data_IF_617372739689
#
_entry.id   IF_617372739689
#
_cell.length_a   1.000
_cell.length_b   1.000
_cell.length_c   1.000
_cell.angle_alpha   90.00
_cell.angle_beta   90.00
_cell.angle_gamma   90.00
#
_symmetry.space_group_name_H-M   'P 1'
#
loop_
_entity.id
_entity.type
_entity.pdbx_description
1 polymer ?
#
# COMPACT_ATOMS: atom_id res chain seq x y z
N UNK A 1 1.73 61.36 33.24
CA UNK A 1 2.16 60.01 34.17
C UNK A 1 2.87 59.02 32.84
N UNK A 2 4.40 58.79 33.21
CA UNK A 2 4.88 57.82 32.13
C UNK A 2 5.52 56.64 33.10
N UNK A 3 5.60 56.06 31.83
CA UNK A 3 6.51 54.75 32.01
C UNK A 3 6.30 53.89 33.27
N UNK A 4 6.06 52.69 32.64
CA UNK A 4 7.23 51.62 32.57
C UNK A 4 7.66 50.20 31.84
N UNK A 5 8.17 50.08 30.57
CA UNK A 5 8.48 48.86 30.22
C UNK A 5 9.49 48.37 31.14
N UNK A 6 9.36 47.05 31.32
CA UNK A 6 10.64 45.71 31.12
C UNK A 6 10.43 44.56 31.30
N UNK A 7 11.13 43.85 30.28
CA UNK A 7 11.26 42.77 29.97
C UNK A 7 12.19 42.05 30.28
N UNK A 8 12.24 40.51 29.98
CA UNK A 8 12.71 39.25 30.43
C UNK A 8 13.41 39.04 31.79
N UNK A 9 13.08 37.14 32.05
CA UNK A 9 13.94 36.31 30.80
C UNK A 9 13.02 34.85 32.07
N UNK A 10 13.98 33.71 31.62
CA UNK A 10 13.06 32.41 32.65
C UNK A 10 13.68 32.15 33.44
N UNK A 11 13.71 31.45 34.11
CA UNK A 11 13.67 30.81 35.60
C UNK A 11 14.52 29.52 34.94
N UNK A 12 16.33 29.29 34.46
CA UNK A 12 16.66 27.99 34.80
C UNK A 12 16.93 27.81 35.71
N UNK A 13 16.31 26.07 36.41
CA UNK A 13 16.91 25.44 37.91
C UNK A 13 18.05 24.73 37.08
N UNK A 14 19.33 24.74 37.55
CA UNK A 14 20.57 23.91 37.74
C UNK A 14 20.53 22.78 38.56
N UNK A 15 21.43 22.12 38.22
CA UNK A 15 21.64 21.36 39.41
C UNK A 15 21.43 19.89 39.69
N UNK A 16 22.19 18.40 39.44
CA UNK A 16 23.37 18.28 40.32
C UNK A 16 23.74 17.12 39.30
N UNK A 17 25.40 16.82 38.82
CA UNK A 17 26.66 16.27 38.47
C UNK A 17 26.80 15.31 39.65
N UNK A 18 27.16 13.84 39.87
CA UNK A 18 28.37 13.14 39.10
C UNK A 18 28.10 11.87 39.49
N UNK A 19 28.39 10.73 38.68
CA UNK A 19 29.24 10.05 38.70
C UNK A 19 29.87 9.36 37.20
N UNK A 20 31.19 9.31 37.25
CA UNK A 20 31.91 8.45 35.69
C UNK A 20 32.63 7.48 36.69
N UNK A 21 32.59 6.21 36.02
CA UNK A 21 33.14 5.16 36.45
C UNK A 21 33.08 4.28 34.84
N UNK A 22 34.54 4.16 34.55
CA UNK A 22 35.57 3.06 33.23
C UNK A 22 34.97 1.69 33.62
N UNK A 23 34.57 1.02 33.03
CA UNK A 23 35.64 -0.56 33.23
C UNK A 23 35.16 -1.17 31.97
N UNK A 24 35.98 -1.50 31.20
CA UNK A 24 36.27 -2.58 30.44
C UNK A 24 36.29 -3.66 30.80
N UNK A 25 35.17 -4.94 29.94
CA UNK A 25 35.80 -6.02 29.98
C UNK A 25 35.16 -6.62 28.54
N UNK A 26 36.16 -7.41 27.97
CA UNK A 26 35.98 -8.32 26.71
C UNK A 26 35.14 -9.22 27.39
N UNK A 27 34.00 -9.73 26.39
CA UNK A 27 33.12 -11.15 26.73
C UNK A 27 32.49 -11.28 25.20
N UNK A 28 33.22 -12.62 24.71
CA UNK A 28 32.95 -12.94 23.22
C UNK A 28 31.35 -14.08 23.58
N UNK A 29 30.49 -13.58 23.13
CA UNK A 29 28.97 -14.54 22.83
C UNK A 29 28.63 -14.80 21.74
N UNK A 30 29.32 -16.03 20.69
CA UNK A 30 28.03 -16.74 19.89
C UNK A 30 27.05 -16.13 19.63
N UNK A 31 26.66 -16.14 17.93
CA UNK A 31 25.86 -15.18 16.92
C UNK A 31 24.81 -16.80 17.30
N UNK A 32 23.51 -16.44 17.82
CA UNK A 32 22.22 -17.23 17.43
C UNK A 32 21.66 -16.41 16.04
N UNK A 33 21.98 -16.44 15.11
CA UNK A 33 20.91 -15.90 13.94
C UNK A 33 19.88 -16.52 13.33
N UNK A 34 19.03 -16.76 14.25
CA UNK A 34 17.34 -16.72 14.00
C UNK A 34 17.41 -16.06 12.87
N UNK A 35 17.88 -16.98 11.44
CA UNK A 35 17.04 -16.54 10.30
C UNK A 35 15.36 -16.61 10.07
N UNK A 36 14.83 -15.53 10.24
CA UNK A 36 14.07 -14.57 9.94
C UNK A 36 13.35 -14.84 8.45
N UNK A 37 13.33 -15.88 7.95
CA UNK A 37 12.49 -15.63 6.42
C UNK A 37 11.64 -14.72 6.17
N UNK A 38 12.32 -13.50 5.51
CA UNK A 38 11.62 -12.34 5.20
C UNK A 38 10.90 -12.57 4.01
N UNK A 39 9.49 -13.01 3.83
CA UNK A 39 8.85 -13.53 2.60
C UNK A 39 9.15 -12.03 1.58
N UNK A 40 10.28 -12.00 1.14
CA UNK A 40 10.01 -10.70 -0.05
C UNK A 40 9.00 -10.81 -1.03
N UNK A 41 8.12 -10.09 -0.73
CA UNK A 41 7.48 -9.87 -1.73
C UNK A 41 7.77 -9.11 -2.86
N UNK A 42 7.57 -9.12 -4.46
CA UNK A 42 8.91 -8.12 -5.35
C UNK A 42 7.95 -6.89 -5.38
N UNK A 43 8.72 -5.89 -4.65
CA UNK A 43 8.62 -4.59 -4.44
C UNK A 43 8.69 -4.07 -5.82
N UNK A 44 7.74 -3.51 -6.77
CA UNK A 44 8.12 -2.44 -7.80
C UNK A 44 7.99 -0.88 -7.33
N UNK A 45 8.80 -0.51 -7.80
CA UNK A 45 9.24 0.92 -7.86
C UNK A 45 8.59 1.59 -9.05
N UNK A 46 7.56 2.56 -8.77
CA UNK A 46 7.00 3.69 -10.33
C UNK A 46 7.24 4.96 -9.71
N UNK A 47 7.85 5.42 -11.05
CA UNK A 47 8.31 6.93 -11.15
C UNK A 47 9.41 7.05 -10.40
N UNK A 48 10.35 7.96 -11.34
CA UNK A 48 11.66 8.03 -11.11
C UNK A 48 11.86 9.54 -9.63
N UNK A 49 10.91 10.57 -9.77
CA UNK A 49 10.17 11.50 -9.25
C UNK A 49 9.83 11.45 -8.06
N UNK A 50 8.74 10.72 -7.61
CA UNK A 50 8.12 10.05 -6.51
C UNK A 50 7.71 8.53 -6.75
N UNK A 51 9.19 8.13 -6.18
CA UNK A 51 8.73 6.67 -6.18
C UNK A 51 7.38 6.09 -5.24
N UNK A 52 6.76 5.71 -5.82
CA UNK A 52 5.87 4.96 -5.47
C UNK A 52 6.26 3.14 -4.99
N UNK A 53 6.06 2.98 -3.99
CA UNK A 53 6.58 1.22 -3.57
C UNK A 53 5.22 0.51 -3.89
N UNK A 54 5.22 -0.29 -4.67
CA UNK A 54 4.13 -1.48 -4.96
C UNK A 54 4.07 -2.60 -4.49
N UNK A 55 3.20 -3.66 -4.19
CA UNK A 55 3.48 -5.03 -4.33
C UNK A 55 1.82 -5.67 -4.70
N UNK A 56 2.05 -6.85 -4.96
CA UNK A 56 0.52 -7.31 -5.50
C UNK A 56 0.23 -8.83 -4.67
N UNK A 57 -1.03 -8.74 -3.79
CA UNK A 57 -1.07 -9.61 -3.23
C UNK A 57 -2.35 -10.29 -3.81
N UNK A 58 -2.55 -11.40 -3.28
CA UNK A 58 -4.08 -12.43 -3.48
C UNK A 58 -4.42 -12.03 -1.97
N UNK A 59 -5.83 -11.22 -1.91
CA UNK A 59 -6.75 -10.67 -0.67
C UNK A 59 -6.32 -11.72 0.74
N UNK A 60 -5.72 -11.59 1.60
CA UNK A 60 -5.26 -13.08 2.73
C UNK A 60 -6.77 -12.67 3.34
N UNK A 61 -7.08 -13.95 3.77
CA UNK A 61 -8.74 -14.39 4.93
C UNK A 61 -8.93 -13.32 5.36
N UNK A 62 -7.86 -12.94 6.40
CA UNK A 62 -7.78 -11.75 7.45
C UNK A 62 -8.29 -10.76 7.14
N UNK A 63 -7.95 -10.25 6.06
CA UNK A 63 -8.63 -8.83 5.28
C UNK A 63 -10.02 -8.91 4.26
N UNK A 64 -10.39 -10.20 3.81
CA UNK A 64 -11.57 -10.74 3.16
C UNK A 64 -12.73 -10.26 3.53
N UNK A 65 -12.87 -10.23 5.30
CA UNK A 65 -13.81 -9.67 5.70
C UNK A 65 -14.41 -7.96 5.82
N UNK A 66 -12.99 -7.40 6.28
CA UNK A 66 -13.04 -6.37 6.02
C UNK A 66 -13.00 -5.07 4.54
N UNK A 67 -12.89 -6.34 3.67
CA UNK A 67 -12.93 -5.82 2.30
C UNK A 67 -14.48 -6.31 1.74
N UNK A 68 -15.11 -7.20 2.26
CA UNK A 68 -16.38 -7.31 2.37
C UNK A 68 -17.14 -6.06 3.09
N UNK A 69 -17.07 -5.69 4.13
CA UNK A 69 -17.88 -4.72 5.00
C UNK A 69 -17.31 -3.41 4.29
N UNK A 70 -16.28 -3.46 3.52
CA UNK A 70 -16.02 -1.92 2.64
C UNK A 70 -17.00 -2.14 1.34
N UNK A 71 -16.90 -3.16 0.66
CA UNK A 71 -17.15 -3.39 -0.77
C UNK A 71 -18.62 -4.30 -0.76
N UNK A 72 -18.67 -4.95 0.10
CA UNK A 72 -19.71 -6.11 -0.17
C UNK A 72 -19.71 -6.79 -1.30
N UNK A 73 -20.45 -7.06 -2.08
CA UNK A 73 -20.09 -7.98 -3.18
C UNK A 73 -20.28 -7.63 -4.86
N UNK A 74 -19.58 -6.03 -4.41
CA UNK A 74 -19.53 -5.51 -5.80
C UNK A 74 -18.85 -6.06 -6.69
N UNK A 75 -17.46 -6.65 -6.45
CA UNK A 75 -16.90 -7.30 -7.06
C UNK A 75 -17.34 -8.92 -8.01
N UNK A 76 -18.56 -8.85 -7.86
CA UNK A 76 -19.19 -10.07 -7.90
C UNK A 76 -20.49 -9.71 -8.51
N UNK A 77 -20.78 -8.36 -9.10
CA UNK A 77 -22.24 -8.07 -9.63
C UNK A 77 -21.80 -8.69 -11.62
N UNK A 78 -22.77 -8.67 -11.67
CA UNK A 78 -23.14 -8.52 -13.21
C UNK A 78 -22.34 -7.79 -14.29
N UNK A 79 -22.20 -6.41 -13.97
CA UNK A 79 -21.41 -5.82 -14.48
C UNK A 79 -20.14 -6.37 -14.83
N UNK A 80 -19.56 -7.06 -14.27
CA UNK A 80 -18.18 -7.51 -15.14
C UNK A 80 -18.32 -8.46 -15.39
N UNK A 81 -19.46 -9.62 -14.99
CA UNK A 81 -19.25 -10.74 -15.61
C UNK A 81 -19.17 -10.83 -16.89
N UNK A 82 -19.51 -10.06 -17.72
CA UNK A 82 -19.75 -10.58 -19.00
C UNK A 82 -18.40 -10.42 -20.17
N UNK A 83 -17.14 -10.56 -19.38
CA UNK A 83 -15.97 -10.81 -20.05
C UNK A 83 -15.50 -12.49 -19.57
N UNK A 84 -16.33 -12.86 -18.68
CA UNK A 84 -15.40 -14.38 -17.64
C UNK A 84 -16.05 -15.62 -18.87
N UNK A 85 -17.04 -15.41 -19.76
CA UNK A 85 -16.83 -16.55 -20.40
C UNK A 85 -16.22 -16.76 -21.77
N UNK A 86 -15.24 -16.00 -21.87
CA UNK A 86 -14.32 -15.75 -23.20
C UNK A 86 -13.46 -17.28 -23.17
N UNK A 87 -13.87 -18.06 -22.98
CA UNK A 87 -13.26 -19.76 -23.63
C UNK A 87 -13.14 -19.69 -25.16
N UNK A 88 -11.82 -19.23 -25.02
CA UNK A 88 -11.35 -19.52 -26.85
C UNK A 88 -12.43 -20.53 -27.47
N UNK A 89 -13.18 -20.48 -27.94
CA UNK A 89 -13.65 -21.89 -28.74
C UNK A 89 -13.41 -20.77 -29.87
N UNK A 90 -12.57 -21.03 -30.89
CA UNK A 90 -12.25 -20.51 -32.59
C UNK A 90 -12.29 -21.99 -32.81
N UNK A 91 -13.94 -22.47 -32.75
CA UNK A 91 -14.41 -23.25 -34.39
C UNK A 91 -14.21 -22.96 -35.48
N UNK A 92 -13.27 -23.15 -36.19
CA UNK A 92 -12.93 -23.05 -37.53
C UNK A 92 -12.35 -23.68 -38.15
N UNK A 93 -13.66 -25.37 -38.56
CA UNK A 93 -13.05 -26.41 -39.17
C UNK A 93 -12.92 -25.69 -40.78
N UNK A 94 -11.81 -26.13 -41.25
CA UNK A 94 -11.09 -26.54 -42.38
C UNK A 94 -10.09 -26.32 -42.73
N UNK A 95 -8.97 -27.13 -42.19
CA UNK A 95 -8.02 -28.04 -43.42
C UNK A 95 -6.69 -28.61 -42.32
N UNK A 96 -6.25 -29.69 -43.35
CA UNK A 96 -5.21 -30.85 -42.73
C UNK A 96 -3.53 -29.98 -43.10
N UNK A 97 -3.18 -30.48 -42.45
CA UNK A 97 -1.71 -31.55 -42.26
C UNK A 97 -1.09 -31.27 -41.31
N UNK A 98 -0.29 -32.51 -40.73
CA UNK A 98 0.73 -33.12 -39.97
C UNK A 98 1.39 -32.09 -38.49
N UNK A 99 1.54 -32.92 -37.92
CA UNK A 99 1.92 -32.96 -36.51
C UNK A 99 3.77 -32.47 -35.63
N UNK A 100 3.32 -31.83 -34.73
CA UNK A 100 4.16 -31.46 -34.12
C UNK A 100 3.83 -31.65 -32.45
N UNK A 101 4.11 -32.36 -31.10
CA UNK A 101 3.73 -31.87 -30.34
C UNK A 101 4.86 -31.24 -29.34
N UNK A 102 4.55 -30.14 -28.59
CA UNK A 102 4.60 -30.15 -27.11
C UNK A 102 4.34 -28.34 -27.13
N UNK A 103 3.48 -28.26 -25.91
CA UNK A 103 3.67 -26.73 -25.30
C UNK A 103 2.77 -26.07 -25.94
N UNK A 104 1.77 -26.31 -26.12
CA UNK A 104 0.10 -25.33 -25.88
C UNK A 104 0.06 -25.20 -23.96
N UNK A 105 0.78 -24.39 -23.19
CA UNK A 105 0.53 -24.03 -22.15
C UNK A 105 -0.91 -22.91 -22.45
N UNK A 106 -2.25 -23.86 -22.26
CA UNK A 106 -2.89 -23.19 -21.65
C UNK A 106 -3.59 -22.54 -20.73
N UNK A 107 -2.88 -20.89 -20.30
CA UNK A 107 -2.33 -19.98 -19.27
C UNK A 107 -3.89 -19.93 -19.33
N UNK A 108 -4.76 -20.71 -18.28
CA UNK A 108 -6.19 -20.53 -17.57
C UNK A 108 -5.86 -19.27 -17.30
N UNK A 109 -6.32 -18.05 -17.32
CA UNK A 109 -6.53 -16.94 -17.00
C UNK A 109 -7.42 -16.48 -15.69
N UNK A 110 -7.11 -16.95 -14.57
CA UNK A 110 -7.94 -17.31 -13.16
C UNK A 110 -8.15 -16.09 -12.89
N UNK A 111 -9.55 -15.28 -12.39
CA UNK A 111 -9.57 -13.77 -11.46
C UNK A 111 -9.53 -14.36 -9.93
N UNK A 112 -8.48 -13.27 -9.92
CA UNK A 112 -8.42 -13.55 -8.57
C UNK A 112 -8.58 -11.87 -7.77
N UNK A 113 -8.91 -11.81 -6.51
CA UNK A 113 -9.44 -11.23 -5.65
C UNK A 113 -7.92 -10.49 -5.17
N UNK A 114 -7.54 -9.33 -5.31
CA UNK A 114 -5.91 -8.96 -5.27
C UNK A 114 -6.21 -7.33 -4.51
N UNK A 115 -4.83 -7.62 -3.64
CA UNK A 115 -4.54 -6.15 -2.92
C UNK A 115 -3.12 -5.88 -3.24
N UNK A 116 -3.33 -4.32 -3.54
CA UNK A 116 -1.86 -3.94 -4.38
C UNK A 116 -1.72 -2.33 -3.09
N UNK A 117 -1.28 -2.85 -2.17
CA UNK A 117 -1.08 -1.60 -1.48
C UNK A 117 0.21 -0.90 -1.74
N UNK A 118 0.41 0.09 -1.29
CA UNK A 118 1.23 1.47 -1.95
C UNK A 118 2.07 1.90 -1.08
N UNK A 119 3.34 1.94 -1.15
CA UNK A 119 3.84 2.88 0.35
C UNK A 119 4.83 4.29 -0.60
N UNK A 120 4.47 5.58 -0.05
CA UNK A 120 5.05 6.46 -0.61
C UNK A 120 6.24 7.01 0.84
N UNK A 121 7.46 7.42 0.12
CA UNK A 121 8.37 7.85 0.84
C UNK A 121 8.31 9.84 1.27
N UNK A 122 7.82 10.12 2.54
CA UNK A 122 7.57 11.17 2.64
C UNK A 122 9.10 11.69 2.95
N UNK A 123 8.80 13.51 2.83
CA UNK A 123 10.11 13.84 2.91
C UNK A 123 10.37 14.27 4.51
N UNK A 124 9.22 14.17 5.35
CA UNK A 124 8.97 14.66 6.80
C UNK A 124 8.23 13.32 7.17
N UNK A 125 8.63 13.13 8.91
CA UNK A 125 8.08 12.71 9.47
C UNK A 125 6.39 12.95 9.43
N UNK A 126 5.50 12.36 8.95
CA UNK A 126 4.17 12.21 8.76
C UNK A 126 3.27 12.94 10.25
N UNK A 127 3.92 11.99 11.38
CA UNK A 127 3.61 12.08 12.43
C UNK A 127 3.29 13.43 12.81
N UNK A 128 4.78 14.25 12.71
CA UNK A 128 4.49 15.69 12.89
C UNK A 128 3.95 16.60 12.91
N UNK A 129 3.31 17.78 13.21
CA UNK A 129 2.43 18.91 12.91
C UNK A 129 3.33 20.26 12.33
N UNK A 130 2.53 20.46 10.95
CA UNK A 130 3.92 21.65 10.48
C UNK A 130 2.80 21.92 9.36
N UNK A 131 2.88 22.78 8.64
CA UNK A 131 2.14 23.52 7.36
C UNK A 131 3.11 22.78 6.07
N UNK A 132 4.75 22.37 6.35
CA UNK A 132 5.39 21.23 5.23
C UNK A 132 4.68 20.12 4.92
N UNK A 133 4.73 19.77 6.27
CA UNK A 133 4.25 18.44 7.03
C UNK A 133 2.56 18.01 5.76
N UNK A 134 1.98 19.12 6.39
CA UNK A 134 0.08 19.12 5.27
C UNK A 134 0.50 19.25 3.96
N UNK A 135 1.54 20.06 3.39
CA UNK A 135 1.95 20.20 1.77
C UNK A 135 2.17 18.72 1.62
N UNK A 136 3.13 18.04 2.22
CA UNK A 136 3.85 16.59 1.81
C UNK A 136 2.60 15.89 1.85
N UNK A 137 1.65 15.97 2.64
CA UNK A 137 0.73 14.69 3.05
C UNK A 137 -0.22 14.97 1.80
N UNK A 138 -0.30 16.28 1.00
CA UNK A 138 -1.21 16.60 -0.12
C UNK A 138 -0.38 16.21 -1.07
N UNK A 139 0.73 16.07 -0.86
CA UNK A 139 1.03 16.08 -2.59
C UNK A 139 1.55 14.70 -2.80
N UNK A 140 1.32 13.92 -1.67
CA UNK A 140 1.25 12.17 -1.68
C UNK A 140 0.20 12.12 -2.07
N UNK A 141 -1.06 12.15 -0.83
CA UNK A 141 -2.17 11.86 -1.73
C UNK A 141 -2.54 12.34 -3.07
N UNK A 142 -2.18 13.73 -3.32
CA UNK A 142 -2.37 13.77 -4.82
C UNK A 142 -1.90 13.00 -5.75
N UNK A 143 -0.41 12.05 -5.69
CA UNK A 143 0.31 11.67 -6.49
C UNK A 143 -0.15 10.02 -6.43
N UNK A 144 -1.03 9.75 -5.25
CA UNK A 144 -1.82 8.52 -4.77
C UNK A 144 -3.07 8.13 -5.99
N UNK A 145 -3.78 9.50 -5.37
CA UNK A 145 -5.46 8.94 -6.33
C UNK A 145 -4.81 9.42 -7.65
N UNK A 146 -3.88 10.32 -8.76
CA UNK A 146 -3.90 9.95 -9.95
C UNK A 146 -3.38 8.55 -10.40
N UNK A 147 -2.42 7.85 -9.42
CA UNK A 147 -1.93 6.67 -9.97
C UNK A 147 -3.44 5.69 -9.65
N UNK A 148 -4.02 5.50 -8.47
CA UNK A 148 -5.24 5.28 -8.54
C UNK A 148 -6.33 5.40 -9.50
N UNK A 149 -6.35 6.01 -9.82
CA UNK A 149 -7.51 6.92 -10.78
C UNK A 149 -6.57 5.74 -11.92
N UNK A 150 -5.87 6.19 -12.52
CA UNK A 150 -5.20 5.65 -13.81
C UNK A 150 -5.26 4.30 -13.72
N UNK A 151 -4.61 3.48 -12.87
CA UNK A 151 -4.73 2.28 -12.87
C UNK A 151 -6.52 1.47 -12.89
N UNK A 152 -6.97 1.58 -11.95
CA UNK A 152 -8.40 1.36 -11.98
C UNK A 152 -9.10 1.76 -13.30
N UNK A 153 -9.02 3.00 -13.54
CA UNK A 153 -9.43 3.34 -14.97
C UNK A 153 -9.01 2.18 -16.42
N UNK A 154 -8.07 1.95 -16.06
CA UNK A 154 -7.70 0.90 -17.15
C UNK A 154 -7.91 -0.37 -16.70
N UNK A 155 -8.26 -0.94 -15.64
CA UNK A 155 -8.84 -1.95 -15.50
C UNK A 155 -9.90 -2.41 -15.51
N UNK A 156 -11.29 -1.73 -15.22
CA UNK A 156 -12.06 -0.91 -15.80
C UNK A 156 -12.68 -1.30 -17.48
N UNK A 157 -11.77 -0.64 -17.60
CA UNK A 157 -11.56 -0.64 -19.34
C UNK A 157 -11.62 -2.01 -19.56
N UNK A 158 -11.10 -2.41 -19.27
CA UNK A 158 -10.77 -4.13 -19.68
C UNK A 158 -11.60 -5.19 -18.92
N UNK A 159 -12.86 -4.18 -18.25
CA UNK A 159 -14.10 -5.23 -17.65
C UNK A 159 -13.50 -5.75 -16.36
N UNK A 160 -12.80 -5.20 -15.70
CA UNK A 160 -12.32 -6.08 -14.58
C UNK A 160 -13.16 -4.96 -13.42
N UNK A 161 -13.15 -5.42 -11.99
CA UNK A 161 -13.72 -4.44 -11.27
C UNK A 161 -12.25 -4.28 -10.90
N UNK A 162 -12.47 -2.97 -10.00
CA UNK A 162 -11.13 -2.24 -9.41
C UNK A 162 -11.97 -1.30 -8.50
N UNK A 163 -11.28 -0.83 -7.56
CA UNK A 163 -10.96 0.50 -6.86
C UNK A 163 -9.73 0.34 -5.71
N UNK A 164 -9.73 2.10 -5.15
CA UNK A 164 -8.87 2.55 -4.30
C UNK A 164 -9.60 3.56 -3.39
N UNK A 165 -8.99 2.81 -1.97
CA UNK A 165 -9.09 3.67 -0.83
C UNK A 165 -8.83 5.40 -0.57
N UNK A 166 -9.76 6.38 -0.66
CA UNK A 166 -9.11 7.24 0.07
C UNK A 166 -8.05 7.18 1.13
N UNK A 167 -6.96 7.47 1.09
CA UNK A 167 -6.54 7.55 2.24
C UNK A 167 -6.95 8.48 3.52
N UNK A 168 -7.24 9.61 3.18
CA UNK A 168 -7.92 10.40 3.96
C UNK A 168 -9.13 10.36 5.14
N UNK A 169 -9.91 9.86 4.16
CA UNK A 169 -11.37 9.46 4.46
C UNK A 169 -11.60 7.87 4.64
N UNK A 170 -10.77 7.22 4.58
CA UNK A 170 -10.31 5.45 4.15
C UNK A 170 -11.76 4.68 3.29
N UNK A 171 -12.06 5.99 2.90
CA UNK A 171 -13.45 5.60 1.61
C UNK A 171 -12.90 4.97 0.87
N UNK A 172 -14.19 4.19 -0.15
CA UNK A 172 -13.55 3.90 -1.85
C UNK A 172 -13.82 5.23 -2.42
N UNK A 173 -13.36 5.00 -3.38
CA UNK A 173 -13.22 6.47 -4.59
C UNK A 173 -14.17 5.88 -5.47
N UNK A 174 -14.57 4.95 -5.87
CA UNK A 174 -15.12 4.51 -7.11
C UNK A 174 -16.47 3.73 -6.84
N UNK A 175 -16.43 3.16 -5.42
CA UNK A 175 -17.88 2.65 -5.44
C UNK A 175 -19.10 3.26 -4.61
N UNK A 176 -20.17 3.55 -5.10
CA UNK A 176 -21.13 5.04 -4.72
C UNK A 176 -21.26 4.40 -3.18
N UNK A 177 -21.41 5.49 -2.42
CA UNK A 177 -22.83 5.40 -1.09
C UNK A 177 -21.55 4.18 -0.26
N UNK A 178 -20.58 4.29 -0.13
CA UNK A 178 -19.63 3.62 0.68
C UNK A 178 -19.60 4.28 2.30
N UNK A 179 -20.22 3.84 3.01
CA UNK A 179 -19.55 4.49 4.57
C UNK A 179 -18.98 3.46 5.47
N UNK A 180 -18.35 3.12 5.03
CA UNK A 180 -17.41 2.23 5.80
C UNK A 180 -16.04 2.27 5.02
N UNK A 181 -15.41 2.48 6.57
CA UNK A 181 -14.13 2.60 6.21
C UNK A 181 -12.89 1.53 6.31
N UNK A 182 -12.00 1.98 5.32
CA UNK A 182 -10.86 0.49 5.29
C UNK A 182 -10.00 1.17 5.85
N UNK A 183 -9.05 0.56 7.18
CA UNK A 183 -7.81 1.27 7.64
C UNK A 183 -6.89 0.60 7.10
N UNK A 184 -5.88 1.73 6.26
CA UNK A 184 -4.66 1.68 5.86
C UNK A 184 -3.81 0.81 6.59
N UNK A 185 -3.49 1.46 7.91
CA UNK A 185 -2.91 0.56 8.78
C UNK A 185 -2.93 -0.57 8.77
N UNK A 186 -3.81 -1.21 9.29
CA UNK A 186 -4.22 -2.61 9.77
C UNK A 186 -4.18 -3.12 8.09
N UNK A 187 -4.89 -2.84 7.10
CA UNK A 187 -4.22 -3.10 5.94
C UNK A 187 -2.78 -3.73 5.73
N UNK A 188 -1.52 -2.59 5.87
CA UNK A 188 -0.11 -2.91 5.69
C UNK A 188 0.15 -3.77 6.78
N UNK A 189 -0.51 -4.07 8.17
CA UNK A 189 0.24 -5.02 9.40
C UNK A 189 -0.35 -6.15 8.34
N UNK A 190 -1.27 -6.50 7.99
CA UNK A 190 -1.75 -7.99 7.29
C UNK A 190 -1.22 -7.93 6.03
N UNK A 191 -0.71 -7.22 4.71
CA UNK A 191 -0.72 -7.25 3.46
C UNK A 191 1.40 -7.56 3.62
N UNK A 192 1.77 -6.74 4.77
CA UNK A 192 3.01 -6.41 4.42
C UNK A 192 3.68 -6.85 6.08
N UNK A 193 3.22 -7.21 6.87
CA UNK A 193 3.66 -7.32 8.33
C UNK A 193 4.51 -5.83 8.76
N UNK A 194 3.86 -4.87 8.44
CA UNK A 194 4.82 -3.63 8.69
C UNK A 194 4.28 -3.68 10.38
N UNK A 195 4.99 -2.56 11.20
CA UNK A 195 4.63 -2.41 12.34
C UNK A 195 3.91 -1.21 12.76
N UNK A 196 2.58 -1.47 13.35
CA UNK A 196 2.21 0.10 14.17
C UNK A 196 2.12 0.11 15.63
N UNK A 197 2.12 1.61 16.06
CA UNK A 197 2.15 1.59 17.62
C UNK A 197 0.75 2.74 18.06
N UNK A 198 0.63 2.89 19.27
CA UNK A 198 -0.15 3.25 19.11
C UNK A 198 0.35 4.58 20.07
N UNK A 199 -0.35 5.92 19.76
CA UNK A 199 -0.05 7.41 19.92
C UNK A 199 -1.74 7.99 20.46
N UNK A 200 -1.31 7.52 21.55
CA UNK A 200 -3.57 8.20 22.28
C UNK A 200 -4.64 7.35 21.57
N UNK A 201 -4.83 8.33 20.59
CA UNK A 201 -6.20 7.33 19.54
C UNK A 201 -5.58 7.09 18.12
N UNK A 202 -4.61 7.33 18.15
CA UNK A 202 -3.86 7.44 16.52
C UNK A 202 -3.12 5.97 16.46
N UNK A 203 -2.87 5.32 15.15
CA UNK A 203 -2.80 4.23 15.18
C UNK A 203 -1.50 4.62 14.28
N UNK A 204 0.45 4.62 14.70
CA UNK A 204 0.66 4.96 13.37
C UNK A 204 1.68 3.89 12.74
N UNK A 205 1.89 4.05 11.61
CA UNK A 205 2.33 3.23 11.05
C UNK A 205 3.48 3.02 11.07
N UNK A 206 4.72 1.92 10.49
CA UNK A 206 6.02 2.06 10.51
C UNK A 206 6.96 1.21 9.56
N UNK A 207 7.09 2.17 8.50
CA UNK A 207 7.71 1.64 7.32
C UNK A 207 9.33 0.78 7.76
N UNK A 208 9.57 -0.07 7.50
CA UNK A 208 11.04 -0.70 7.94
C UNK A 208 12.13 -0.23 7.43
N UNK A 209 11.88 0.61 6.51
CA UNK A 209 13.49 1.38 6.42
C UNK A 209 12.69 3.02 6.31
N UNK A 210 11.65 3.27 6.59
CA UNK A 210 11.43 4.96 6.49
C UNK A 210 10.52 5.53 7.63
N UNK A 211 10.12 4.65 9.04
CA UNK A 211 9.71 4.55 10.01
C UNK A 211 8.38 5.49 9.66
N UNK A 212 7.92 6.27 10.45
CA UNK A 212 6.65 7.03 9.93
C UNK A 212 6.97 8.05 9.05
N UNK A 213 7.76 8.09 7.81
CA UNK A 213 7.69 9.17 6.72
C UNK A 213 7.09 7.93 5.64
N UNK A 214 5.98 7.93 5.93
CA UNK A 214 5.75 6.60 5.39
C UNK A 214 4.10 7.17 4.82
N UNK A 215 3.79 7.46 3.66
CA UNK A 215 2.04 7.26 3.14
C UNK A 215 1.37 6.06 2.50
N UNK A 216 0.77 5.21 2.95
CA UNK A 216 0.35 4.03 2.66
C UNK A 216 -1.52 4.00 2.28
N UNK A 217 -1.68 3.57 1.02
CA UNK A 217 -2.82 3.34 0.18
C UNK A 217 -2.84 2.02 -0.24
N UNK A 218 -3.82 1.65 -0.46
CA UNK A 218 -4.43 0.37 -1.21
C UNK A 218 -5.73 0.40 -2.23
N UNK A 219 -5.27 -0.20 -3.36
CA UNK A 219 -5.99 -1.15 -4.37
C UNK A 219 -6.54 -2.18 -4.29
N UNK A 220 -7.49 -2.15 -4.94
CA UNK A 220 -8.10 -3.61 -4.66
C UNK A 220 -8.57 -3.71 -6.48
N UNK A 221 -8.67 -5.35 -6.74
CA UNK A 221 -9.18 -5.94 -8.30
C UNK A 221 -9.43 -7.07 -7.63
N UNK A 222 -10.15 -7.23 -9.17
CA UNK A 222 -10.55 -8.31 -8.95
C UNK A 222 -10.58 -8.97 -10.60
N UNK A 223 -9.15 -9.49 -10.90
CA UNK A 223 -8.70 -9.82 -12.04
C UNK A 223 -7.65 -10.52 -12.32
N UNK A 224 -6.94 -10.93 -13.44
CA UNK A 224 -6.04 -11.85 -13.68
C UNK A 224 -4.70 -11.52 -13.26
N UNK A 225 -3.57 -11.95 -12.34
CA UNK A 225 -2.64 -11.81 -11.87
C UNK A 225 -1.71 -10.94 -12.73
N UNK A 226 -1.80 -11.61 -14.00
CA UNK A 226 -0.82 -11.06 -14.67
C UNK A 226 -1.29 -10.19 -15.63
N UNK A 227 -2.26 -9.46 -15.79
CA UNK A 227 -2.92 -8.73 -16.00
C UNK A 227 -2.94 -7.04 -15.74
N UNK A 228 -3.18 -7.19 -14.04
CA UNK A 228 -2.85 -6.14 -13.66
C UNK A 228 -0.94 -6.09 -12.93
N UNK A 229 -0.23 -6.90 -13.26
CA UNK A 229 1.16 -6.66 -13.58
C UNK A 229 1.72 -6.43 -14.53
N UNK A 230 1.06 -6.75 -15.41
CA UNK A 230 1.63 -5.79 -16.84
C UNK A 230 0.99 -3.88 -17.12
N UNK A 231 -0.65 -3.88 -16.62
CA UNK A 231 -0.97 -2.56 -16.08
C UNK A 231 0.31 -1.70 -15.53
N UNK A 232 0.46 -2.43 -14.44
CA UNK A 232 1.17 -1.82 -13.48
C UNK A 232 2.95 -1.08 -14.16
N UNK A 233 3.32 -1.93 -14.71
CA UNK A 233 4.67 -1.59 -15.53
C UNK A 233 3.95 -0.44 -16.91
N UNK A 234 2.89 -0.43 -16.50
CA UNK A 234 2.58 0.91 -18.04
C UNK A 234 2.09 1.85 -17.37
N UNK A 235 1.95 1.78 -16.06
CA UNK A 235 1.23 2.99 -15.30
C UNK A 235 2.66 4.19 -15.28
N UNK A 236 2.56 5.76 -15.54
CA UNK A 236 3.21 6.41 -15.20
C UNK A 236 2.85 7.48 -14.74
N UNK A 237 3.57 8.05 -13.40
CA UNK A 237 2.55 9.29 -12.39
C UNK A 237 3.60 10.35 -12.90
#
# INVERSE_FOLDING_TARGET
>A
MPSSSTILEPRLAACIKHDVETTTTTSTTTTTTTTTTTTSVPLLLLDKENPIQVSLHTLPKPLLREFHHVFGNKHQSTEWEVKNTATTTTDLSSNSQQQHPNDTTTTTTTLELLAIPTNQQARYDLVAVGDEIEQEKDRLLNCFMDFGQQLCTRLRRLGYWADYIDPCSGLPMLTPNCNKVYSEVDGMEVLLNYRAHNAGFCKILQHPTWGSAVYPATIFAYAPRNIVIQLLQQVSI
#
